data_IF_133204687656
#
_entry.id   IF_133204687656
#
_cell.length_a   1.000
_cell.length_b   1.000
_cell.length_c   1.000
_cell.angle_alpha   90.00
_cell.angle_beta   90.00
_cell.angle_gamma   90.00
#
_symmetry.space_group_name_H-M   'P 1'
#
loop_
_entity.id
_entity.type
_entity.pdbx_description
1 polymer ?
#
# COMPACT_ATOMS: atom_id res chain seq x y z
N UNK A 1 -41.87 -1.36 85.72
CA UNK A 1 -41.64 -0.74 84.50
C UNK A 1 -40.70 0.52 84.59
N UNK A 2 -39.20 0.49 84.22
CA UNK A 2 -38.65 1.53 83.39
C UNK A 2 -37.10 0.96 83.74
N UNK A 3 -35.92 0.41 82.33
CA UNK A 3 -34.79 -0.01 82.26
C UNK A 3 -34.18 1.73 82.42
N UNK A 4 -33.02 1.38 82.84
CA UNK A 4 -31.76 0.79 82.86
C UNK A 4 -31.15 1.70 81.63
N UNK A 5 -29.61 2.09 82.30
CA UNK A 5 -28.45 2.46 81.43
C UNK A 5 -28.04 3.55 80.41
N UNK A 6 -27.85 4.49 80.88
CA UNK A 6 -26.23 5.23 80.08
C UNK A 6 -25.73 6.33 80.69
N UNK A 7 -24.83 6.62 80.55
CA UNK A 7 -23.17 6.82 80.01
C UNK A 7 -22.31 7.26 80.38
N UNK A 8 -20.97 7.05 80.12
CA UNK A 8 -19.66 7.28 80.44
C UNK A 8 -19.34 7.76 79.40
N UNK A 9 -19.29 9.14 79.07
CA UNK A 9 -18.64 10.01 77.97
C UNK A 9 -17.23 9.53 77.38
N UNK A 10 -17.37 8.79 76.28
CA UNK A 10 -16.34 8.80 75.30
C UNK A 10 -16.16 9.62 74.56
N UNK A 11 -14.54 10.21 74.88
CA UNK A 11 -14.22 11.12 74.01
C UNK A 11 -13.23 10.50 72.79
N UNK A 12 -13.81 9.67 72.25
CA UNK A 12 -13.11 9.23 71.21
C UNK A 12 -13.65 8.38 70.06
N UNK A 13 -14.86 9.15 69.64
CA UNK A 13 -16.01 8.58 68.92
C UNK A 13 -15.86 9.75 67.85
N UNK A 14 -15.41 9.63 66.44
CA UNK A 14 -15.20 10.45 65.24
C UNK A 14 -16.07 10.65 64.44
N UNK A 15 -17.69 10.02 64.91
CA UNK A 15 -18.49 10.20 63.94
C UNK A 15 -19.79 10.46 64.75
N UNK A 16 -20.39 11.34 65.93
CA UNK A 16 -20.90 11.87 66.74
C UNK A 16 -20.78 13.56 66.48
N UNK A 17 -21.95 13.85 65.64
CA UNK A 17 -22.13 15.71 66.03
C UNK A 17 -21.10 16.72 65.13
N UNK A 18 -21.73 16.51 63.34
CA UNK A 18 -22.42 17.59 63.30
C UNK A 18 -23.82 17.51 62.62
N UNK A 19 -24.61 17.23 62.96
CA UNK A 19 -25.99 17.89 61.87
C UNK A 19 -25.86 18.93 61.48
N UNK A 20 -25.49 19.38 60.43
CA UNK A 20 -25.13 20.53 59.59
C UNK A 20 -26.60 20.76 59.10
N UNK A 21 -27.27 21.57 59.65
CA UNK A 21 -28.00 22.73 59.57
C UNK A 21 -28.45 23.07 57.99
N UNK A 22 -29.42 21.84 57.67
CA UNK A 22 -29.90 21.51 55.69
C UNK A 22 -30.79 23.35 55.98
N UNK A 23 -30.45 24.01 55.98
CA UNK A 23 -30.95 25.64 55.04
C UNK A 23 -30.22 25.93 54.21
N UNK A 24 -31.38 25.90 53.14
CA UNK A 24 -30.74 25.55 51.92
C UNK A 24 -29.72 26.94 51.46
N UNK A 25 -29.44 26.83 49.96
CA UNK A 25 -28.63 27.57 49.32
C UNK A 25 -27.66 26.99 48.22
N UNK A 26 -28.82 26.64 47.31
CA UNK A 26 -28.22 26.56 45.97
C UNK A 26 -27.70 25.99 45.25
N UNK A 27 -28.02 24.50 44.68
CA UNK A 27 -27.79 23.57 43.77
C UNK A 27 -26.38 24.49 42.75
N UNK A 28 -25.44 24.17 42.81
CA UNK A 28 -24.48 24.80 41.62
C UNK A 28 -24.86 24.07 39.87
N UNK A 29 -25.95 24.50 39.67
CA UNK A 29 -26.44 24.32 38.34
C UNK A 29 -25.40 24.74 37.13
N UNK A 30 -24.45 25.46 37.52
CA UNK A 30 -23.62 25.96 36.81
C UNK A 30 -22.11 24.80 36.51
N UNK A 31 -22.07 24.16 37.08
CA UNK A 31 -21.16 22.93 37.22
C UNK A 31 -21.48 21.77 36.31
N UNK A 32 -22.66 21.57 36.11
CA UNK A 32 -22.81 20.37 34.85
C UNK A 32 -23.00 20.73 33.38
N UNK A 33 -23.54 22.12 33.20
CA UNK A 33 -22.97 23.12 32.15
C UNK A 33 -22.08 23.40 31.56
N UNK A 34 -21.17 23.48 32.32
CA UNK A 34 -19.69 23.30 31.93
C UNK A 34 -19.07 22.10 31.30
N UNK A 35 -19.51 21.25 32.28
CA UNK A 35 -18.89 19.68 32.00
C UNK A 35 -19.63 19.65 30.55
N UNK A 36 -20.87 19.60 30.33
CA UNK A 36 -22.01 18.99 29.14
C UNK A 36 -20.41 20.15 27.82
N UNK A 37 -20.25 21.55 27.86
CA UNK A 37 -20.03 22.48 27.15
C UNK A 37 -18.81 21.62 26.72
N UNK A 38 -17.68 21.03 27.38
CA UNK A 38 -16.50 20.21 27.59
C UNK A 38 -16.45 19.12 26.80
N UNK A 39 -17.68 18.36 27.35
CA UNK A 39 -17.76 16.87 26.41
C UNK A 39 -18.42 17.07 24.85
N UNK A 40 -19.09 17.96 24.92
CA UNK A 40 -19.57 18.26 23.24
C UNK A 40 -18.30 18.71 22.22
N UNK A 41 -17.55 19.90 22.94
CA UNK A 41 -16.08 20.26 22.60
C UNK A 41 -15.19 19.12 22.20
N UNK A 42 -15.26 18.06 22.97
CA UNK A 42 -14.33 16.92 22.80
C UNK A 42 -14.87 16.24 21.87
N UNK A 43 -16.10 15.82 21.74
CA UNK A 43 -16.59 14.87 20.97
C UNK A 43 -16.64 15.66 19.75
N UNK A 44 -16.77 17.02 19.11
CA UNK A 44 -16.66 17.36 18.36
C UNK A 44 -15.32 17.53 17.31
N UNK A 45 -13.85 17.52 18.26
CA UNK A 45 -12.62 17.29 18.15
C UNK A 45 -12.48 15.81 17.80
N UNK A 46 -12.77 15.16 18.49
CA UNK A 46 -12.91 13.65 18.36
C UNK A 46 -13.01 13.34 16.72
N UNK A 47 -14.76 14.01 16.15
CA UNK A 47 -15.23 13.43 15.16
C UNK A 47 -14.23 13.82 14.05
N UNK A 48 -13.77 15.91 14.01
CA UNK A 48 -13.37 16.19 13.13
C UNK A 48 -11.62 15.46 12.87
N UNK A 49 -11.21 15.25 13.62
CA UNK A 49 -10.07 14.07 13.82
C UNK A 49 -10.08 13.18 12.98
N UNK A 50 -11.30 11.85 13.19
CA UNK A 50 -11.39 10.67 12.57
C UNK A 50 -11.87 11.32 10.69
N UNK A 51 -12.82 12.40 10.46
CA UNK A 51 -12.92 12.63 9.17
C UNK A 51 -11.77 13.33 8.72
N UNK A 52 -10.25 13.75 9.29
CA UNK A 52 -9.22 13.91 8.68
C UNK A 52 -8.90 12.93 8.33
N UNK A 53 -8.42 11.91 9.41
CA UNK A 53 -7.71 10.65 9.39
C UNK A 53 -8.32 9.98 7.62
N UNK A 54 -9.57 9.38 7.56
CA UNK A 54 -10.43 9.19 6.29
C UNK A 54 -10.07 9.98 5.42
N UNK A 55 -9.87 11.24 5.40
CA UNK A 55 -9.81 11.94 3.76
C UNK A 55 -7.73 11.43 3.92
N UNK A 56 -7.42 11.94 4.60
CA UNK A 56 -5.64 11.15 4.78
C UNK A 56 -5.21 10.05 4.15
N UNK A 57 -6.32 9.09 4.53
CA UNK A 57 -6.60 7.46 3.88
C UNK A 57 -6.87 7.10 2.38
N UNK A 58 -7.86 7.96 1.81
CA UNK A 58 -8.30 7.58 0.97
C UNK A 58 -7.30 8.82 -0.06
N UNK A 59 -6.82 10.15 0.32
CA UNK A 59 -5.65 10.50 -0.44
C UNK A 59 -4.52 9.52 -0.46
N UNK A 60 -4.17 8.89 0.51
CA UNK A 60 -2.91 7.80 0.30
C UNK A 60 -3.35 6.78 -0.64
N UNK A 61 -4.64 6.11 -0.40
CA UNK A 61 -5.01 4.97 -1.09
C UNK A 61 -5.31 5.58 -2.85
N UNK A 62 -5.64 6.72 -3.52
CA UNK A 62 -5.22 7.32 -4.73
C UNK A 62 -3.97 7.33 -5.27
N UNK A 63 -3.17 7.97 -4.33
CA UNK A 63 -1.52 7.99 -4.55
C UNK A 63 -1.14 6.63 -5.01
N UNK A 64 -1.31 5.59 -3.73
CA UNK A 64 -0.58 4.45 -3.81
C UNK A 64 -0.80 3.52 -5.50
N UNK A 65 -2.34 3.64 -5.61
CA UNK A 65 -2.82 3.18 -7.20
C UNK A 65 -2.14 3.64 -8.30
N UNK A 66 -2.24 5.16 -8.06
CA UNK A 66 -1.29 5.81 -9.05
C UNK A 66 -0.29 5.43 -9.56
N UNK A 67 0.59 4.90 -8.12
CA UNK A 67 2.30 4.62 -8.04
C UNK A 67 2.02 2.78 -8.60
N UNK A 68 0.68 2.35 -8.00
CA UNK A 68 1.14 0.91 -8.60
C UNK A 68 0.87 1.25 -10.23
N UNK A 69 -0.07 1.74 -10.87
CA UNK A 69 0.20 1.97 -12.13
C UNK A 69 1.40 1.92 -13.01
N UNK A 70 2.00 3.14 -12.33
CA UNK A 70 3.16 3.42 -13.06
C UNK A 70 4.12 2.05 -12.52
N UNK A 71 4.18 1.81 -11.87
CA UNK A 71 5.24 0.79 -11.32
C UNK A 71 5.22 -0.99 -12.63
N UNK A 72 3.72 -0.99 -13.06
CA UNK A 72 3.16 -1.76 -13.57
C UNK A 72 3.51 -1.50 -14.78
N UNK A 73 3.46 -0.24 -15.56
CA UNK A 73 4.67 0.14 -16.90
C UNK A 73 5.96 0.30 -16.80
N UNK A 74 6.23 0.26 -15.73
CA UNK A 74 7.84 0.40 -15.25
C UNK A 74 8.23 -0.92 -16.03
N UNK A 75 7.55 -1.96 -15.29
CA UNK A 75 7.86 -3.55 -15.41
C UNK A 75 7.52 -3.96 -16.86
N UNK A 76 6.68 -3.63 -17.68
CA UNK A 76 6.85 -3.73 -19.10
C UNK A 76 8.21 -3.15 -19.76
N UNK A 77 8.14 -1.91 -19.55
CA UNK A 77 9.19 -1.53 -19.90
C UNK A 77 10.56 -2.21 -20.04
N UNK A 78 10.74 -2.74 -18.63
CA UNK A 78 11.90 -3.94 -18.76
C UNK A 78 11.86 -4.82 -18.99
N UNK A 79 10.65 -5.50 -18.59
CA UNK A 79 10.59 -7.17 -19.89
C UNK A 79 10.85 -6.60 -21.05
N UNK A 80 10.39 -5.60 -22.33
CA UNK A 80 10.71 -5.21 -23.23
C UNK A 80 12.25 -5.11 -23.48
N UNK A 81 12.81 -4.07 -23.17
CA UNK A 81 14.12 -4.10 -22.92
C UNK A 81 15.32 -5.57 -22.52
N UNK A 82 14.51 -6.51 -21.86
CA UNK A 82 15.44 -7.68 -21.78
C UNK A 82 15.17 -8.43 -22.75
N UNK A 83 14.17 -8.40 -23.35
CA UNK A 83 13.90 -9.12 -25.59
C UNK A 83 14.71 -8.35 -25.69
N UNK A 84 14.58 -6.95 -25.98
CA UNK A 84 15.94 -6.78 -26.80
C UNK A 84 17.01 -7.13 -26.73
N UNK A 85 17.39 -7.13 -25.40
CA UNK A 85 18.85 -7.30 -25.19
C UNK A 85 19.00 -9.01 -25.25
N UNK A 86 18.29 -9.72 -25.48
CA UNK A 86 18.28 -11.13 -25.87
C UNK A 86 17.97 -11.43 -27.98
N UNK A 87 17.12 -9.98 -28.06
CA UNK A 87 17.69 -10.25 -29.70
C UNK A 87 18.92 -9.84 -29.99
N UNK A 88 19.63 -8.92 -29.86
CA UNK A 88 20.96 -8.52 -30.21
C UNK A 88 21.95 -9.63 -29.65
N UNK A 89 21.69 -10.63 -28.24
CA UNK A 89 22.56 -11.79 -28.56
C UNK A 89 22.34 -12.45 -29.19
N UNK A 90 21.11 -12.71 -29.73
CA UNK A 90 20.91 -13.79 -31.04
C UNK A 90 21.14 -13.16 -32.24
N UNK A 91 21.37 -12.07 -32.41
CA UNK A 91 21.82 -11.36 -33.87
C UNK A 91 23.04 -11.24 -33.90
N UNK A 92 23.61 -11.25 -32.75
CA UNK A 92 25.19 -11.42 -32.43
C UNK A 92 25.70 -12.59 -32.85
N UNK A 93 24.97 -13.82 -32.14
CA UNK A 93 25.52 -15.34 -32.60
C UNK A 93 25.15 -15.37 -34.45
N UNK A 94 24.69 -14.58 -34.86
CA UNK A 94 24.37 -15.01 -36.45
C UNK A 94 25.31 -14.19 -37.34
N UNK A 95 25.60 -12.92 -36.44
CA UNK A 95 26.87 -12.38 -37.33
C UNK A 95 28.27 -13.06 -37.11
N UNK A 96 28.27 -13.57 -36.15
CA UNK A 96 29.78 -14.41 -35.83
C UNK A 96 30.10 -15.61 -36.91
N UNK A 97 28.45 -16.44 -36.62
CA UNK A 97 28.81 -17.47 -38.47
C UNK A 97 29.00 -16.98 -39.50
N UNK A 98 28.47 -15.89 -39.48
CA UNK A 98 28.85 -14.77 -41.34
C UNK A 98 29.89 -14.81 -40.55
N UNK A 99 30.42 -13.92 -39.83
CA UNK A 99 31.89 -13.58 -39.90
C UNK A 99 33.22 -14.81 -40.30
N UNK A 100 32.67 -15.58 -39.27
CA UNK A 100 33.49 -17.22 -39.73
C UNK A 100 33.81 -17.93 -41.00
N UNK A 101 32.02 -17.57 -41.57
CA UNK A 101 32.21 -18.14 -42.87
C UNK A 101 32.88 -17.34 -43.87
N UNK A 102 32.80 -15.98 -43.37
CA UNK A 102 33.63 -15.09 -44.26
C UNK A 102 35.05 -15.49 -44.53
N UNK A 103 35.44 -15.65 -43.14
CA UNK A 103 36.96 -16.29 -43.18
C UNK A 103 37.42 -16.79 -43.24
N UNK A 104 36.31 -17.99 -43.79
CA UNK A 104 36.47 -19.47 -44.30
C UNK A 104 36.57 -19.81 -46.27
N UNK A 105 35.99 -18.33 -46.47
CA UNK A 105 35.49 -18.42 -48.06
C UNK A 105 36.97 -17.93 -48.25
N UNK A 106 37.88 -16.81 -47.57
CA UNK A 106 39.02 -16.25 -47.77
C UNK A 106 40.43 -16.95 -48.07
N UNK A 107 40.50 -17.72 -46.25
CA UNK A 107 40.91 -18.96 -46.32
C UNK A 107 40.97 -20.36 -47.15
N UNK A 108 39.87 -20.56 -47.70
CA UNK A 108 39.43 -22.24 -47.85
C UNK A 108 39.16 -22.43 -49.44
N UNK A 109 40.03 -21.41 -50.55
CA UNK A 109 40.31 -21.70 -51.76
C UNK A 109 41.46 -23.39 -51.97
N UNK A 110 42.02 -22.87 -51.01
CA UNK A 110 43.24 -24.50 -50.97
C UNK A 110 42.84 -25.82 -50.04
N UNK A 111 41.74 -25.37 -49.60
CA UNK A 111 41.01 -26.83 -48.94
C UNK A 111 39.49 -27.41 -49.32
N UNK A 112 39.74 -27.43 -50.95
CA UNK A 112 38.30 -27.81 -51.48
C UNK A 112 38.20 -28.93 -51.38
N UNK A 113 38.87 -30.02 -51.28
CA UNK A 113 39.83 -31.44 -51.22
C UNK A 113 39.14 -32.70 -50.04
N UNK A 114 38.41 -31.97 -48.92
CA UNK A 114 38.09 -33.09 -48.02
C UNK A 114 36.80 -33.18 -47.87
N UNK A 115 35.91 -34.39 -47.82
CA UNK A 115 34.66 -34.68 -48.04
C UNK A 115 33.74 -34.22 -46.04
N UNK A 116 32.76 -34.18 -46.46
CA UNK A 116 31.66 -33.49 -44.74
C UNK A 116 31.16 -34.59 -44.75
N UNK A 117 30.86 -34.26 -42.86
CA UNK A 117 29.82 -35.70 -42.36
C UNK A 117 29.11 -34.80 -41.80
N UNK A 118 27.54 -35.20 -41.99
CA UNK A 118 26.21 -34.89 -41.35
C UNK A 118 26.02 -34.21 -40.26
N UNK A 119 24.75 -33.48 -40.43
CA UNK A 119 23.83 -32.30 -39.11
C UNK A 119 23.03 -33.58 -38.30
N UNK A 120 23.08 -32.54 -37.40
CA UNK A 120 22.12 -33.27 -36.54
C UNK A 120 21.08 -32.55 -36.10
N UNK A 121 19.82 -32.99 -36.00
CA UNK A 121 18.46 -32.09 -36.00
C UNK A 121 18.07 -31.00 -34.79
N UNK A 122 17.15 -30.51 -35.28
CA UNK A 122 16.58 -29.06 -34.81
C UNK A 122 16.41 -29.56 -33.07
N UNK A 123 16.85 -28.57 -32.20
CA UNK A 123 16.55 -28.98 -30.56
C UNK A 123 15.18 -27.54 -30.55
N UNK A 124 13.88 -28.32 -30.19
CA UNK A 124 12.80 -27.73 -29.88
C UNK A 124 13.25 -26.71 -29.38
N UNK A 125 11.84 -25.65 -29.66
CA UNK A 125 11.27 -24.47 -29.33
C UNK A 125 11.17 -24.68 -27.22
N UNK A 126 12.20 -23.96 -27.05
CA UNK A 126 11.94 -23.36 -25.49
C UNK A 126 10.58 -22.60 -25.34
N UNK A 127 10.25 -23.14 -24.30
CA UNK A 127 8.83 -22.99 -24.31
C UNK A 127 8.86 -21.49 -23.68
N UNK A 128 8.32 -20.50 -24.01
CA UNK A 128 7.51 -18.86 -23.25
C UNK A 128 7.01 -18.90 -21.92
N UNK A 129 7.56 -18.91 -20.63
CA UNK A 129 7.50 -19.02 -19.58
C UNK A 129 6.39 -17.16 -19.73
N UNK A 130 5.42 -17.52 -20.01
CA UNK A 130 4.41 -16.54 -19.29
C UNK A 130 4.92 -16.15 -18.04
N UNK A 131 5.57 -14.81 -17.99
CA UNK A 131 5.55 -14.48 -16.57
C UNK A 131 4.15 -13.61 -16.98
N UNK A 132 3.79 -14.07 -15.54
CA UNK A 132 2.43 -13.39 -15.00
C UNK A 132 2.66 -12.42 -14.28
N UNK A 133 2.82 -10.85 -14.56
CA UNK A 133 3.30 -9.72 -14.10
C UNK A 133 2.46 -9.44 -12.64
N UNK A 134 3.24 -9.76 -11.93
CA UNK A 134 2.50 -9.27 -10.80
C UNK A 134 1.25 -9.37 -10.05
N UNK A 135 0.61 -10.13 -10.15
CA UNK A 135 -0.71 -10.84 -9.79
C UNK A 135 -0.98 -10.72 -7.85
N UNK A 136 -0.18 -10.28 -6.99
CA UNK A 136 -0.61 -9.48 -6.02
C UNK A 136 -1.19 -8.09 -6.04
N UNK A 137 -0.23 -7.23 -6.99
CA UNK A 137 -0.19 -5.79 -7.02
C UNK A 137 -1.78 -5.17 -7.98
N UNK A 138 -1.75 -6.28 -9.05
CA UNK A 138 -2.86 -6.23 -9.19
C UNK A 138 -4.21 -6.57 -8.68
N UNK A 139 -4.01 -7.58 -7.81
CA UNK A 139 -5.06 -7.89 -7.00
C UNK A 139 -5.36 -7.00 -5.90
N UNK A 140 -4.14 -6.16 -5.42
CA UNK A 140 -4.63 -5.28 -3.91
C UNK A 140 -5.32 -3.77 -4.69
N UNK A 141 -4.81 -3.54 -6.36
CA UNK A 141 -5.50 -2.96 -6.90
C UNK A 141 -6.89 -2.92 -6.90
N UNK A 142 -7.13 -4.18 -7.86
CA UNK A 142 -8.83 -4.69 -8.03
C UNK A 142 -9.35 -4.71 -6.85
N UNK A 143 -9.00 -5.09 -5.54
CA UNK A 143 -9.74 -5.09 -4.15
C UNK A 143 -10.20 -3.56 -3.51
N UNK A 144 -8.75 -2.52 -4.08
CA UNK A 144 -9.42 -1.12 -3.85
C UNK A 144 -10.68 -0.60 -4.80
N UNK A 145 -10.32 -1.00 -6.02
CA UNK A 145 -11.30 -0.65 -6.96
C UNK A 145 -12.78 -1.28 -6.60
N UNK A 146 -13.21 -2.20 -5.94
CA UNK A 146 -14.28 -2.87 -5.84
C UNK A 146 -14.73 -3.07 -4.16
N UNK A 147 -14.28 -2.07 -3.71
CA UNK A 147 -14.58 -1.38 -2.16
C UNK A 147 -15.92 -0.66 -2.68
N UNK A 148 -17.19 -0.75 -1.56
CA UNK A 148 -18.21 -0.24 -2.07
C UNK A 148 -18.04 0.97 -1.38
N UNK A 149 -17.69 2.23 -2.24
CA UNK A 149 -18.11 3.85 -1.69
C UNK A 149 -18.99 3.77 -1.61
N UNK A 150 -19.78 4.37 -0.12
CA UNK A 150 -20.71 5.25 -0.05
C UNK A 150 -21.31 6.36 -1.13
N UNK A 151 -22.07 5.90 -2.29
CA UNK A 151 -22.76 6.70 -3.11
C UNK A 151 -23.42 7.46 -2.29
N UNK A 152 -23.01 8.79 -2.26
CA UNK A 152 -24.05 10.10 -1.84
C UNK A 152 -24.41 9.98 -0.64
N UNK A 153 -24.02 10.37 0.59
CA UNK A 153 -24.69 11.15 1.56
C UNK A 153 -23.44 11.90 2.42
N UNK A 154 -23.18 12.90 1.86
CA UNK A 154 -22.14 13.72 3.45
C UNK A 154 -22.86 13.81 4.48
N UNK A 155 -22.53 13.37 5.50
CA UNK A 155 -23.14 13.39 6.98
C UNK A 155 -23.01 14.99 7.37
N UNK A 156 -22.01 15.59 6.43
CA UNK A 156 -22.22 17.14 6.51
C UNK A 156 -23.38 17.81 6.12
N UNK A 157 -24.19 17.26 5.13
CA UNK A 157 -25.71 17.65 5.06
C UNK A 157 -26.51 17.54 5.51
N UNK A 158 -26.48 17.06 6.77
CA UNK A 158 -27.58 16.68 8.02
C UNK A 158 -27.70 18.01 9.13
N UNK A 159 -26.71 18.79 8.88
CA UNK A 159 -26.97 19.73 9.35
C UNK A 159 -27.55 20.82 9.18
N UNK A 160 -28.92 20.75 9.33
CA UNK A 160 -29.36 21.90 8.70
C UNK A 160 -31.51 21.76 9.31
N UNK A 161 -31.21 21.19 10.77
CA UNK A 161 -32.23 21.28 11.73
C UNK A 161 -31.68 21.49 13.71
N UNK A 162 -31.09 22.46 13.48
CA UNK A 162 -30.08 22.91 14.79
C UNK A 162 -31.14 23.92 15.79
N UNK A 163 -32.38 23.32 16.01
CA UNK A 163 -33.22 24.10 17.26
C UNK A 163 -34.06 23.08 17.57
N UNK A 164 -33.57 22.45 18.74
CA UNK A 164 -34.51 21.67 19.81
C UNK A 164 -33.40 20.48 20.24
N UNK A 165 -32.86 20.83 21.54
CA UNK A 165 -32.10 19.66 22.04
C UNK A 165 -32.44 20.41 23.80
N UNK A 166 -33.23 20.35 24.17
CA UNK A 166 -33.72 20.46 25.75
C UNK A 166 -34.15 19.05 25.66
N UNK A 167 -33.70 18.36 26.61
CA UNK A 167 -34.31 16.75 26.93
C UNK A 167 -33.50 16.04 26.05
N UNK A 168 -32.47 15.11 26.95
CA UNK A 168 -32.25 13.46 26.32
C UNK A 168 -30.63 13.59 26.09
N UNK A 169 -29.89 13.62 27.14
CA UNK A 169 -28.41 13.19 27.17
C UNK A 169 -28.01 12.20 26.79
N UNK A 170 -28.82 11.12 26.50
CA UNK A 170 -28.26 9.78 26.25
C UNK A 170 -29.09 9.26 24.72
N UNK A 171 -29.71 9.96 24.08
CA UNK A 171 -29.71 9.95 22.32
C UNK A 171 -28.78 10.54 21.53
N UNK A 172 -28.35 11.63 22.03
CA UNK A 172 -26.93 12.88 21.13
C UNK A 172 -25.79 11.71 21.61
N UNK A 173 -25.55 11.04 22.48
CA UNK A 173 -24.11 10.70 22.93
C UNK A 173 -24.13 9.41 22.06
N UNK A 174 -25.28 8.49 22.04
CA UNK A 174 -25.70 7.05 21.42
C UNK A 174 -25.51 7.63 19.30
N UNK A 175 -25.74 9.00 19.59
CA UNK A 175 -26.13 9.05 17.75
C UNK A 175 -24.54 9.20 17.53
N UNK A 176 -23.38 9.88 18.37
CA UNK A 176 -21.81 10.55 18.08
C UNK A 176 -21.36 9.03 18.53
N UNK A 177 -21.71 8.18 19.34
CA UNK A 177 -20.69 7.26 19.36
C UNK A 177 -20.93 6.09 18.26
N UNK A 178 -22.13 5.88 17.92
CA UNK A 178 -22.07 5.36 16.53
C UNK A 178 -21.61 6.30 15.38
N UNK A 179 -21.88 6.74 14.94
CA UNK A 179 -20.50 7.97 14.04
C UNK A 179 -19.71 7.87 14.21
N UNK A 180 -18.90 7.75 15.71
CA UNK A 180 -17.73 7.45 15.81
C UNK A 180 -17.30 5.99 15.48
N UNK A 181 -17.94 4.88 15.98
CA UNK A 181 -17.77 3.85 15.40
C UNK A 181 -17.44 3.31 14.14
N UNK A 182 -18.29 4.11 13.23
CA UNK A 182 -18.45 3.69 12.30
C UNK A 182 -17.19 4.70 11.41
N UNK A 183 -17.09 5.88 11.42
CA UNK A 183 -15.57 6.43 11.49
C UNK A 183 -14.41 5.76 11.56
N UNK A 184 -14.25 5.00 12.63
CA UNK A 184 -12.96 3.93 12.89
C UNK A 184 -12.93 2.61 12.51
N UNK A 185 -14.42 1.80 11.77
CA UNK A 185 -14.42 0.96 11.40
C UNK A 185 -13.77 1.49 9.51
N UNK A 186 -14.51 2.55 9.02
CA UNK A 186 -14.04 3.08 7.64
C UNK A 186 -12.42 3.16 7.83
N UNK A 187 -12.07 3.91 8.94
CA UNK A 187 -10.29 4.09 9.11
C UNK A 187 -9.60 2.83 9.17
N UNK A 188 -10.40 1.57 9.83
CA UNK A 188 -9.44 0.03 9.79
C UNK A 188 -9.37 -0.37 8.51
N UNK A 189 -10.58 -0.72 7.59
CA UNK A 189 -10.58 -0.93 6.54
C UNK A 189 -9.39 -0.28 5.77
N UNK A 190 -9.62 0.85 5.37
CA UNK A 190 -9.25 1.82 4.40
C UNK A 190 -7.54 1.88 5.05
N UNK A 191 -7.13 1.54 6.10
CA UNK A 191 -5.57 1.16 6.84
C UNK A 191 -5.80 -0.30 6.15
N UNK A 192 -6.34 -1.00 5.96
CA UNK A 192 -6.09 -2.20 5.57
C UNK A 192 -5.67 -2.32 3.87
N UNK A 193 -6.51 -1.72 2.79
CA UNK A 193 -6.69 -1.49 1.91
C UNK A 193 -4.92 -0.73 1.86
N UNK A 194 -4.72 0.18 2.13
CA UNK A 194 -3.36 1.53 2.43
C UNK A 194 -2.03 -0.15 3.07
N UNK A 195 -2.24 -0.94 3.49
CA UNK A 195 -1.85 -2.08 3.98
C UNK A 195 -1.02 -3.53 2.76
N UNK A 196 -1.73 -3.58 2.17
CA UNK A 196 -2.28 -4.36 1.08
C UNK A 196 -1.37 -3.85 0.05
N UNK A 197 -1.80 -2.65 -0.40
CA UNK A 197 -1.38 -1.78 -1.38
C UNK A 197 0.41 -1.80 -1.22
N UNK A 198 0.65 -1.14 -0.27
CA UNK A 198 2.18 -0.74 0.41
C UNK A 198 2.67 -2.51 0.29
N UNK A 199 2.22 -3.44 0.50
CA UNK A 199 2.88 -4.74 0.52
C UNK A 199 2.87 -5.07 -1.16
N UNK A 200 1.91 -5.22 -1.77
CA UNK A 200 1.89 -5.20 -3.46
C UNK A 200 3.08 -4.15 -4.11
N UNK A 201 3.22 -3.09 -3.43
CA UNK A 201 3.99 -1.91 -4.12
C UNK A 201 5.23 -2.43 -4.12
N UNK A 202 5.73 -2.97 -2.65
CA UNK A 202 7.39 -3.39 -2.20
C UNK A 202 7.53 -4.77 -2.65
N UNK A 203 6.20 -5.78 -2.93
CA UNK A 203 7.16 -6.99 -3.67
C UNK A 203 6.95 -6.72 -5.12
N UNK A 204 6.78 -5.51 -5.78
CA UNK A 204 7.24 -5.21 -7.41
C UNK A 204 8.10 -4.79 -7.61
N UNK A 205 8.45 -3.60 -6.47
CA UNK A 205 9.95 -3.16 -6.36
C UNK A 205 11.12 -3.92 -6.15
N UNK A 206 10.80 -4.75 -5.06
CA UNK A 206 11.66 -6.18 -5.67
C UNK A 206 11.57 -7.24 -6.26
N UNK A 207 10.75 -7.35 -7.22
CA UNK A 207 10.75 -7.88 -8.39
C UNK A 207 11.08 -7.31 -9.31
N UNK A 208 11.50 -5.91 -9.56
CA UNK A 208 11.86 -5.15 -10.68
C UNK A 208 13.57 -4.71 -10.20
N UNK A 209 14.23 -4.44 -8.93
CA UNK A 209 15.17 -4.43 -8.69
C UNK A 209 16.24 -5.61 -9.00
N UNK A 210 15.04 -7.24 -8.65
CA UNK A 210 15.74 -7.96 -9.43
C UNK A 210 15.99 -8.31 -11.22
N UNK A 211 15.06 -7.31 -11.64
CA UNK A 211 15.10 -8.00 -13.03
C UNK A 211 15.98 -6.77 -13.88
N UNK A 212 16.21 -5.27 -12.76
CA UNK A 212 17.74 -4.48 -13.30
C UNK A 212 18.39 -5.03 -13.23
N UNK A 213 19.20 -6.27 -11.77
CA UNK A 213 20.41 -6.31 -12.05
C UNK A 213 21.09 -7.20 -12.93
N UNK A 214 19.66 -8.20 -13.74
CA UNK A 214 19.92 -9.14 -14.60
C UNK A 214 19.65 -8.59 -15.78
N UNK A 215 19.41 -7.30 -15.76
CA UNK A 215 19.57 -6.43 -16.86
C UNK A 215 20.96 -5.80 -17.56
N UNK A 216 21.31 -5.28 -16.22
CA UNK A 216 22.48 -4.92 -15.94
C UNK A 216 23.59 -5.72 -16.44
N UNK A 217 23.57 -7.33 -15.77
CA UNK A 217 24.33 -8.63 -16.52
C UNK A 217 24.47 -8.91 -17.80
N UNK A 218 23.38 -8.92 -18.74
CA UNK A 218 22.99 -8.88 -19.96
C UNK A 218 23.29 -7.87 -20.73
N UNK A 219 23.38 -6.13 -20.09
CA UNK A 219 23.54 -5.45 -20.97
C UNK A 219 25.28 -5.59 -20.98
N UNK A 220 26.15 -5.68 -20.06
CA UNK A 220 27.38 -5.57 -20.09
C UNK A 220 27.53 -6.86 -21.31
N UNK A 221 27.36 -8.01 -20.74
CA UNK A 221 27.56 -8.81 -21.81
C UNK A 221 27.30 -9.01 -23.26
N UNK A 222 26.29 -7.76 -23.71
CA UNK A 222 25.90 -7.53 -24.72
C UNK A 222 26.73 -6.60 -25.42
N UNK A 223 27.52 -5.77 -24.93
CA UNK A 223 28.17 -5.01 -25.29
C UNK A 223 29.36 -5.00 -25.36
N UNK A 224 30.26 -6.26 -24.65
CA UNK A 224 31.33 -6.91 -25.06
C UNK A 224 31.38 -7.66 -25.98
N UNK A 225 30.30 -8.62 -26.76
CA UNK A 225 30.06 -9.26 -27.68
C UNK A 225 30.12 -8.22 -28.94
N UNK A 226 29.36 -7.17 -28.91
CA UNK A 226 29.17 -5.94 -30.03
C UNK A 226 30.62 -5.60 -30.07
N UNK A 227 31.36 -4.89 -29.45
CA UNK A 227 32.65 -4.88 -29.68
C UNK A 227 33.53 -5.26 -29.97
N UNK A 228 33.55 -7.06 -29.51
CA UNK A 228 34.28 -7.86 -30.41
C UNK A 228 33.76 -8.21 -31.73
N UNK A 229 32.26 -8.36 -31.99
CA UNK A 229 32.44 -8.71 -33.74
C UNK A 229 32.22 -7.52 -33.98
N UNK A 230 32.45 -6.23 -33.92
CA UNK A 230 33.00 -5.32 -34.56
C UNK A 230 34.33 -5.10 -34.66
N UNK A 231 34.77 -5.28 -33.81
CA UNK A 231 36.64 -5.33 -34.41
C UNK A 231 36.98 -6.21 -35.03
N UNK A 232 35.73 -7.69 -35.10
CA UNK A 232 36.48 -8.72 -36.55
C UNK A 232 35.91 -8.33 -37.86
N UNK A 233 34.27 -7.67 -37.46
CA UNK A 233 34.50 -7.14 -38.91
C UNK A 233 35.27 -6.17 -39.06
N UNK A 234 35.65 -5.20 -38.40
CA UNK A 234 36.66 -4.23 -39.34
C UNK A 234 38.11 -4.52 -39.67
N UNK A 235 38.61 -6.04 -38.82
CA UNK A 235 39.56 -6.75 -39.41
C UNK A 235 39.75 -7.79 -41.08
N UNK A 236 38.31 -7.50 -40.81
CA UNK A 236 38.08 -8.60 -42.16
C UNK A 236 37.86 -7.14 -43.47
N UNK A 237 37.81 -5.58 -43.46
CA UNK A 237 37.66 -5.23 -44.22
C UNK A 237 39.36 -4.15 -44.43
N UNK A 238 40.45 -4.53 -43.33
CA UNK A 238 42.03 -4.61 -43.99
C UNK A 238 42.32 -5.73 -44.69
#
# INVERSE_FOLDING_TARGET
>A
MAYGRTGTFDKTNPFADDEDDLTGGDEDDGGWDLMRDELATRQGNISRSTQRCLGAIAESERVGVATAEELLHQREQLERTEKNLDKINKDLDVSQRHITSIKSMWGGVINFFKKKPQEPPPVASEQETKVQGAPKLRQAMEASQNQPRPAGEHPAMQLRDESRYAHGTSQSFQKWNAEFEDNLDDMSTGLGTLKSLAMGLNDEITEQNAMLDRLGDKTDKSELRIHGTNKEMRNMLK
#
